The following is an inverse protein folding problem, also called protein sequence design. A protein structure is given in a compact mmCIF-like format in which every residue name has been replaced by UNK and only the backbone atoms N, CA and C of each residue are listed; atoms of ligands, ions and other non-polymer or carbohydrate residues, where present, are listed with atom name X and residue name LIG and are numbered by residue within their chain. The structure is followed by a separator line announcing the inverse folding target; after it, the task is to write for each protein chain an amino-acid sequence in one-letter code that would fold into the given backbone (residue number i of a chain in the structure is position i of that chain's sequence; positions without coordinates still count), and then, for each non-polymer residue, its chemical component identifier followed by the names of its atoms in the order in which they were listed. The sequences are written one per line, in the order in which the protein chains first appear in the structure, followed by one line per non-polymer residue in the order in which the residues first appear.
data_IF_419144341183
#
_entry.id   IF_419144341183
#
_cell.length_a   1.000
_cell.length_b   1.000
_cell.length_c   1.000
_cell.angle_alpha   90.00
_cell.angle_beta   90.00
_cell.angle_gamma   90.00
#
_symmetry.space_group_name_H-M   'P 1'
#
loop_
_entity.id
_entity.type
_entity.pdbx_description
1 polymer ?
#
# COMPACT_ATOMS: atom_id res chain seq x y z
N UNK A 1 6.87 27.93 -38.72
CA UNK A 1 7.35 26.40 -39.08
C UNK A 1 7.37 26.66 -36.93
N UNK A 2 6.78 26.03 -36.26
CA UNK A 2 6.71 26.56 -34.76
C UNK A 2 6.63 24.63 -34.54
N UNK A 3 7.92 24.58 -33.86
CA UNK A 3 7.81 22.75 -33.28
C UNK A 3 7.50 22.76 -32.22
N UNK A 4 6.37 22.58 -32.21
CA UNK A 4 5.61 22.52 -30.40
C UNK A 4 6.37 21.14 -29.94
N UNK A 5 7.38 21.15 -29.32
CA UNK A 5 8.33 20.11 -28.15
C UNK A 5 7.50 19.47 -27.02
N UNK A 6 6.68 18.48 -27.50
CA UNK A 6 5.75 18.05 -26.46
C UNK A 6 6.70 17.55 -24.91
N UNK A 7 6.57 18.34 -24.31
CA UNK A 7 7.34 17.86 -22.76
C UNK A 7 6.37 16.94 -22.01
N UNK A 8 6.51 15.75 -22.60
CA UNK A 8 6.09 14.78 -21.88
C UNK A 8 6.27 14.56 -19.98
N UNK A 9 5.29 15.22 -19.27
CA UNK A 9 5.41 15.83 -18.29
C UNK A 9 6.00 14.55 -17.13
N UNK A 10 7.12 14.61 -16.53
CA UNK A 10 8.03 14.50 -15.36
C UNK A 10 6.64 13.85 -14.37
N UNK A 11 5.62 13.97 -14.26
CA UNK A 11 4.57 13.57 -13.13
C UNK A 11 3.99 12.33 -13.04
N UNK A 12 5.53 11.18 -13.83
CA UNK A 12 4.23 10.03 -14.25
C UNK A 12 4.93 8.78 -13.16
N UNK A 13 6.22 8.39 -12.52
CA UNK A 13 7.32 7.96 -12.62
C UNK A 13 7.25 7.41 -11.33
N UNK A 14 6.46 7.52 -10.28
CA UNK A 14 6.88 6.72 -8.90
C UNK A 14 6.09 5.69 -8.43
N UNK A 15 5.14 5.14 -9.78
CA UNK A 15 4.27 3.78 -9.26
C UNK A 15 5.16 2.67 -9.68
N UNK A 16 5.37 1.62 -9.07
CA UNK A 16 6.68 0.50 -9.40
C UNK A 16 5.95 -0.51 -10.36
N UNK A 17 4.54 -0.71 -9.80
CA UNK A 17 3.85 -1.27 -10.91
C UNK A 17 3.34 -1.37 -11.59
N UNK A 18 3.18 -2.37 -12.99
CA UNK A 18 2.54 -2.15 -14.21
C UNK A 18 0.90 -2.49 -13.85
N UNK A 19 0.13 -1.22 -14.90
CA UNK A 19 -1.65 -1.41 -13.85
C UNK A 19 -2.34 -2.42 -15.35
N UNK A 20 -2.50 -3.01 -14.92
CA UNK A 20 -3.18 -4.15 -15.94
C UNK A 20 -3.96 -4.73 -15.20
N UNK A 21 -5.11 -5.65 -15.91
CA UNK A 21 -6.55 -6.45 -15.22
C UNK A 21 -6.32 -7.26 -13.97
N UNK A 22 -5.02 -7.95 -14.69
CA UNK A 22 -4.19 -9.38 -13.38
C UNK A 22 -3.58 -8.45 -11.92
N UNK A 23 -3.67 -7.04 -11.87
CA UNK A 23 -3.35 -6.60 -11.27
C UNK A 23 -4.47 -6.24 -9.76
N UNK A 24 -5.68 -6.15 -10.43
CA UNK A 24 -7.26 -5.84 -9.60
C UNK A 24 -7.46 -7.33 -8.77
N UNK A 25 -6.75 -8.76 -9.27
CA UNK A 25 -6.98 -10.44 -8.86
C UNK A 25 -5.74 -10.12 -7.40
N UNK A 26 -4.89 -9.53 -8.13
CA UNK A 26 -3.48 -9.67 -7.01
C UNK A 26 -3.98 -8.71 -6.01
N UNK A 27 -4.38 -7.59 -5.91
CA UNK A 27 -4.71 -6.48 -4.91
C UNK A 27 -5.73 -7.43 -4.40
N UNK A 28 -6.77 -7.84 -4.31
CA UNK A 28 -7.45 -8.20 -4.09
C UNK A 28 -7.65 -9.72 -2.97
N UNK A 29 -6.43 -10.52 -3.47
CA UNK A 29 -6.07 -11.19 -2.85
C UNK A 29 -4.67 -10.88 -1.79
N UNK A 30 -4.32 -9.66 -1.97
CA UNK A 30 -3.31 -9.27 -0.98
C UNK A 30 -4.40 -8.65 0.38
N UNK A 31 -5.32 -7.78 -0.31
CA UNK A 31 -6.79 -7.69 0.74
C UNK A 31 -7.14 -8.43 1.64
N UNK A 32 -7.34 -9.54 1.32
CA UNK A 32 -8.05 -10.90 1.90
C UNK A 32 -6.61 -11.12 2.46
N UNK A 33 -5.78 -11.41 2.11
CA UNK A 33 -4.63 -12.26 2.94
C UNK A 33 -4.29 -11.06 4.61
N UNK A 34 -4.30 -9.42 4.30
CA UNK A 34 -4.45 -8.64 5.42
C UNK A 34 -5.15 -8.49 6.38
N UNK A 35 -6.86 -8.83 5.57
CA UNK A 35 -7.95 -9.14 6.54
C UNK A 35 -7.64 -9.68 7.12
N UNK A 36 -7.62 -10.82 6.59
CA UNK A 36 -7.44 -12.02 7.71
C UNK A 36 -6.13 -11.84 8.45
N UNK A 37 -5.54 -11.66 8.49
CA UNK A 37 -4.30 -11.59 8.98
C UNK A 37 -4.71 -10.49 10.43
N UNK A 38 -5.25 -9.65 10.24
CA UNK A 38 -5.51 -8.34 11.18
C UNK A 38 -6.49 -8.78 11.88
N UNK A 39 -7.48 -9.73 11.43
CA UNK A 39 -8.90 -10.21 11.83
C UNK A 39 -9.71 -8.65 11.59
N UNK A 40 -9.53 -7.91 11.14
CA UNK A 40 -10.05 -6.59 10.54
C UNK A 40 -9.88 -5.50 9.40
N UNK A 41 -10.95 -5.22 9.37
CA UNK A 41 -10.46 -3.95 7.65
C UNK A 41 -9.43 -2.81 8.42
N UNK A 42 -9.49 -2.70 9.95
CA UNK A 42 -8.65 -1.76 10.62
C UNK A 42 -8.45 -2.14 11.96
N UNK A 43 -7.55 -0.94 12.62
CA UNK A 43 -7.45 -1.67 13.91
C UNK A 43 -7.85 0.04 15.04
N UNK A 44 -7.76 1.15 14.12
CA UNK A 44 -8.01 2.47 14.66
C UNK A 44 -9.55 2.54 15.22
N UNK A 45 -9.92 2.80 16.74
CA UNK A 45 -11.11 2.72 17.30
C UNK A 45 -12.09 3.29 16.99
N UNK A 46 -12.52 3.53 15.49
CA UNK A 46 -13.57 4.35 14.69
C UNK A 46 -14.85 3.59 15.28
N UNK A 47 -15.95 4.89 15.70
CA UNK A 47 -17.39 4.56 15.78
C UNK A 47 -17.88 5.00 14.87
N UNK A 48 -19.29 5.04 14.50
CA UNK A 48 -19.84 5.72 13.16
C UNK A 48 -19.61 6.37 12.61
N UNK A 49 -18.81 6.35 11.42
CA UNK A 49 -18.12 7.41 11.27
C UNK A 49 -19.05 7.69 9.77
N UNK A 50 -19.13 9.25 9.17
CA UNK A 50 -20.10 9.44 8.21
C UNK A 50 -19.89 10.08 7.16
N UNK A 51 -18.20 10.04 7.22
CA UNK A 51 -17.76 10.04 5.94
C UNK A 51 -16.44 9.31 5.89
N UNK A 52 -15.85 8.06 5.15
CA UNK A 52 -14.36 7.50 5.08
C UNK A 52 -13.31 8.00 3.79
N UNK A 53 -12.44 8.17 4.01
CA UNK A 53 -11.53 8.41 2.76
C UNK A 53 -10.85 7.28 3.03
N UNK A 54 -10.61 6.41 1.79
CA UNK A 54 -9.50 5.45 1.43
C UNK A 54 -8.31 6.06 0.51
N UNK A 55 -7.29 6.31 1.29
CA UNK A 55 -6.39 6.78 -0.01
C UNK A 55 -5.28 5.98 -0.91
N UNK A 56 -5.30 5.90 -1.95
CA UNK A 56 -4.51 4.86 -2.72
C UNK A 56 -5.65 3.59 -2.63
N UNK A 57 -6.93 3.87 -2.97
CA UNK A 57 -7.62 2.99 -2.97
C UNK A 57 -7.29 1.52 -3.83
N UNK A 58 -7.08 1.45 -5.35
CA UNK A 58 -6.71 0.36 -6.08
C UNK A 58 -7.74 -0.13 -6.47
N UNK A 59 -8.28 -1.22 -6.11
CA UNK A 59 -10.19 -2.06 -6.60
C UNK A 59 -11.07 -1.13 -6.48
N UNK A 60 -10.63 -0.89 -4.29
CA UNK A 60 -11.99 -0.48 -3.94
C UNK A 60 -12.21 -1.61 -3.03
N UNK A 61 -11.72 -2.41 -3.05
CA UNK A 61 -12.15 -3.57 -2.11
C UNK A 61 -12.20 -3.62 -0.83
N UNK A 62 -11.55 -2.58 0.09
CA UNK A 62 -11.19 -2.29 1.28
C UNK A 62 -12.76 -1.25 1.33
N UNK A 63 -12.69 -0.51 0.62
CA UNK A 63 -13.72 0.83 1.02
C UNK A 63 -14.93 -0.08 0.33
N UNK A 64 -15.26 -1.02 -0.26
CA UNK A 64 -16.78 -1.54 -0.51
C UNK A 64 -16.92 -2.09 0.68
N UNK A 65 -15.89 -3.36 1.37
CA UNK A 65 -16.12 -3.58 2.51
C UNK A 65 -16.87 -2.71 3.56
N UNK A 66 -16.22 -1.77 4.20
CA UNK A 66 -16.59 -0.45 4.38
C UNK A 66 -18.00 0.00 4.68
N UNK A 67 -18.23 -0.22 3.61
CA UNK A 67 -19.77 0.18 2.79
C UNK A 67 -20.77 -0.38 2.99
N UNK A 68 -20.09 -1.73 3.55
CA UNK A 68 -21.22 -3.00 4.32
C UNK A 68 -20.93 -2.60 5.64
N UNK A 69 -20.13 -2.64 6.02
CA UNK A 69 -19.84 -2.22 7.66
C UNK A 69 -20.76 -1.13 8.41
N UNK A 70 -20.04 -0.02 7.33
CA UNK A 70 -21.07 1.16 8.01
C UNK A 70 -21.98 1.84 6.36
N UNK A 71 -23.67 1.20 6.18
CA UNK A 71 -24.14 1.47 5.23
C UNK A 71 -24.34 2.95 5.70
N UNK A 72 -24.38 4.21 6.68
CA UNK A 72 -24.79 4.95 7.03
C UNK A 72 -23.79 5.98 6.12
N UNK A 73 -22.72 5.83 6.50
CA UNK A 73 -21.47 6.79 5.42
C UNK A 73 -21.23 6.68 4.51
N UNK A 74 -20.82 7.80 4.07
CA UNK A 74 -20.21 7.38 2.72
C UNK A 74 -19.15 7.17 2.67
N UNK A 75 -18.55 6.69 1.54
CA UNK A 75 -16.83 5.94 1.25
C UNK A 75 -16.13 6.49 0.25
N UNK A 76 -15.24 7.10 0.47
CA UNK A 76 -14.83 7.56 -0.91
C UNK A 76 -13.07 7.00 -1.12
N UNK A 77 -12.92 5.98 -1.98
CA UNK A 77 -12.16 6.06 -2.49
C UNK A 77 -11.42 6.82 -3.43
N UNK A 78 -10.19 7.35 -3.58
CA UNK A 78 -9.27 7.93 -3.97
C UNK A 78 -8.15 7.25 -4.69
N UNK A 79 -7.54 7.43 -5.79
CA UNK A 79 -6.79 7.14 -6.75
C UNK A 79 -6.53 7.28 -7.97
N UNK A 80 -4.94 6.80 -8.48
CA UNK A 80 -5.03 7.29 -9.72
C UNK A 80 -5.70 6.68 -10.93
N UNK A 81 -6.03 5.68 -10.49
CA UNK A 81 -7.37 4.62 -11.22
C UNK A 81 -8.68 5.02 -10.39
N UNK A 82 -9.32 4.40 -11.55
CA UNK A 82 -11.00 4.71 -11.08
C UNK A 82 -10.75 2.63 -10.12
N UNK A 83 -11.49 2.86 -9.63
CA UNK A 83 -12.18 1.59 -9.04
C UNK A 83 -12.95 0.71 -9.90
N UNK A 84 -13.01 -0.51 -9.77
CA UNK A 84 -13.67 -1.84 -10.28
C UNK A 84 -14.53 -1.59 -10.41
N UNK A 85 -15.65 -2.01 -11.03
CA UNK A 85 -17.10 -1.69 -11.74
C UNK A 85 -17.84 -2.79 -10.37
N UNK A 86 -19.13 -2.30 -10.20
CA UNK A 86 -19.76 -2.76 -9.27
C UNK A 86 -19.70 -2.05 -7.50
N UNK A 87 -19.30 -0.90 -8.00
CA UNK A 87 -19.40 -0.25 -6.63
C UNK A 87 -20.42 -0.23 -6.20
N UNK A 88 -20.31 -0.23 -4.52
CA UNK A 88 -21.91 -0.01 -3.43
C UNK A 88 -22.48 1.42 -3.85
N UNK A 89 -23.66 1.57 -3.12
CA UNK A 89 -24.18 2.91 -3.52
C UNK A 89 -23.87 4.00 -3.24
N UNK A 90 -23.08 3.75 -1.48
CA UNK A 90 -22.36 4.75 -0.73
C UNK A 90 -21.28 4.97 -0.54
N UNK A 91 -20.46 4.46 -1.78
CA UNK A 91 -19.19 4.38 -2.58
C UNK A 91 -19.54 5.41 -3.42
N UNK A 92 -18.08 6.22 -3.16
CA UNK A 92 -17.58 7.57 -4.37
C UNK A 92 -16.56 7.62 -4.35
N UNK A 93 -15.52 7.08 -5.98
CA UNK A 93 -14.82 7.04 -6.40
C UNK A 93 -14.27 8.09 -7.13
N UNK A 94 -12.73 8.62 -6.67
CA UNK A 94 -12.15 9.96 -7.08
C UNK A 94 -10.69 9.69 -7.84
N UNK A 95 -10.45 10.35 -9.03
CA UNK A 95 -9.69 10.39 -9.72
C UNK A 95 -8.89 11.67 -9.49
N UNK A 96 -7.59 11.28 -8.25
CA UNK A 96 -6.50 12.19 -8.39
C UNK A 96 -5.35 11.53 -7.80
N UNK A 97 -4.54 12.68 -7.78
CA UNK A 97 -3.16 12.14 -7.45
C UNK A 97 -2.60 13.04 -6.05
N UNK A 98 -2.52 12.07 -5.26
CA UNK A 98 -1.84 12.57 -3.22
C UNK A 98 -1.15 13.72 -3.57
N UNK A 99 -0.05 13.12 -4.64
CA UNK A 99 1.19 14.32 -3.86
C UNK A 99 0.82 15.55 -4.55
N UNK A 100 -0.45 15.82 -5.24
CA UNK A 100 -0.60 16.86 -5.33
C UNK A 100 -1.72 17.46 -4.65
N UNK A 101 -2.11 16.67 -3.25
CA UNK A 101 -2.93 17.44 -2.26
C UNK A 101 -4.35 16.89 -2.73
N UNK A 102 -4.69 16.51 -1.46
CA UNK A 102 -5.88 15.68 -1.15
C UNK A 102 -7.48 17.15 -1.39
N UNK A 103 -8.09 16.42 -2.45
CA UNK A 103 -9.21 17.07 -3.08
C UNK A 103 -10.73 17.59 -1.88
N UNK A 104 -10.21 17.82 -0.43
CA UNK A 104 -11.15 17.98 0.35
C UNK A 104 -10.34 18.70 1.41
N UNK A 105 -11.86 19.79 1.98
CA UNK A 105 -11.59 20.74 2.70
C UNK A 105 -10.34 20.35 4.37
N UNK A 106 -10.13 21.72 5.27
CA UNK A 106 -10.03 20.92 6.36
C UNK A 106 -10.98 20.60 7.40
N UNK A 107 -10.59 19.32 8.03
CA UNK A 107 -11.37 18.84 9.42
C UNK A 107 -12.46 18.36 8.59
N UNK A 108 -13.14 17.70 7.61
CA UNK A 108 -13.88 17.12 6.87
C UNK A 108 -14.34 15.50 7.34
N UNK A 109 -13.00 14.91 7.64
CA UNK A 109 -13.46 12.98 7.13
C UNK A 109 -12.95 13.02 9.01
N UNK A 110 -14.13 11.92 8.65
CA UNK A 110 -14.31 11.33 10.52
C UNK A 110 -13.01 9.88 10.17
N UNK A 111 -12.67 9.40 9.46
CA UNK A 111 -12.09 8.27 8.97
C UNK A 111 -11.05 8.37 7.88
N UNK A 112 -9.70 8.57 8.01
CA UNK A 112 -8.84 8.31 6.92
C UNK A 112 -7.83 7.29 7.05
N UNK A 113 -7.99 6.23 5.67
CA UNK A 113 -7.18 4.94 5.61
C UNK A 113 -6.35 5.29 4.44
N UNK A 114 -5.23 4.66 4.59
CA UNK A 114 -4.08 4.88 3.45
C UNK A 114 -3.15 3.00 3.98
N UNK A 115 -3.22 2.78 2.60
CA UNK A 115 -2.75 1.05 3.32
C UNK A 115 -1.54 0.62 1.49
N UNK A 116 -0.62 0.44 1.73
CA UNK A 116 0.47 0.12 0.88
C UNK A 116 1.22 0.88 0.11
N UNK A 117 1.52 2.11 0.17
CA UNK A 117 1.68 3.53 -0.31
C UNK A 117 3.19 4.05 -0.77
N UNK A 118 3.94 2.23 0.06
CA UNK A 118 5.54 3.19 -0.33
C UNK A 118 5.96 2.38 -1.36
N UNK A 119 5.51 1.99 -2.07
CA UNK A 119 6.10 1.49 -3.21
C UNK A 119 5.20 2.80 -4.88
N UNK A 120 4.42 3.82 -4.06
CA UNK A 120 4.48 4.79 -4.98
C UNK A 120 4.33 6.20 -4.68
N UNK A 121 4.71 6.18 -3.27
CA UNK A 121 4.97 7.32 -2.49
C UNK A 121 6.49 7.43 -2.37
N UNK A 122 7.37 8.94 -3.25
CA UNK A 122 8.73 9.03 -2.54
C UNK A 122 8.92 9.31 -1.33
N UNK A 123 9.77 8.79 -0.76
CA UNK A 123 10.47 9.03 0.80
C UNK A 123 10.33 10.25 1.39
N UNK A 124 10.63 11.42 0.30
CA UNK A 124 10.89 12.89 0.33
C UNK A 124 9.65 12.93 1.02
N UNK A 125 8.21 12.99 -0.13
CA UNK A 125 6.79 12.82 -0.07
C UNK A 125 5.92 12.82 1.52
N UNK A 126 6.32 11.62 2.17
CA UNK A 126 5.93 11.07 2.64
C UNK A 126 5.35 11.85 4.55
N UNK A 127 6.55 12.67 4.62
CA UNK A 127 5.72 14.40 5.81
C UNK A 127 4.62 14.88 5.21
N UNK A 128 4.74 15.30 4.10
CA UNK A 128 3.93 16.06 3.44
C UNK A 128 2.38 15.45 3.34
N UNK A 129 2.67 14.51 2.98
CA UNK A 129 1.34 13.37 2.54
C UNK A 129 1.28 12.96 3.79
N UNK A 130 1.51 12.75 4.88
CA UNK A 130 0.57 12.77 6.15
C UNK A 130 0.61 13.73 7.06
N UNK A 131 0.76 15.08 6.82
CA UNK A 131 0.28 16.40 7.16
C UNK A 131 -0.96 16.45 6.42
N UNK A 132 -1.25 16.09 5.03
CA UNK A 132 -2.52 16.87 4.40
C UNK A 132 -3.57 15.50 5.19
N UNK A 133 -2.91 14.43 4.85
CA UNK A 133 -3.99 13.23 5.94
C UNK A 133 -4.77 13.85 7.32
N UNK A 134 -3.75 14.65 7.97
CA UNK A 134 -4.40 15.21 9.05
C UNK A 134 -4.79 16.43 9.19
N UNK A 135 -4.70 16.92 7.68
CA UNK A 135 -5.17 18.22 7.82
C UNK A 135 -7.15 18.10 7.17
N UNK A 136 -7.14 17.05 6.23
CA UNK A 136 -8.23 16.45 6.01
C UNK A 136 -9.31 15.91 6.68
N UNK A 137 -8.15 15.16 7.91
CA UNK A 137 -9.31 14.76 9.02
C UNK A 137 -9.77 15.91 9.62
N UNK A 138 -11.10 15.29 10.55
CA UNK A 138 -11.71 16.12 11.23
C UNK A 138 -11.01 16.15 13.04
N UNK A 139 -11.08 16.91 13.47
CA UNK A 139 -11.05 17.12 15.22
C UNK A 139 -11.95 15.72 15.64
N UNK A 140 -11.01 14.86 16.49
CA UNK A 140 -11.37 13.68 17.04
C UNK A 140 -11.67 12.71 15.98
N UNK A 141 -11.04 12.54 15.03
CA UNK A 141 -11.35 11.73 13.70
C UNK A 141 -10.18 10.92 13.95
N UNK A 142 -10.21 10.07 12.92
CA UNK A 142 -9.16 8.79 13.14
C UNK A 142 -8.14 9.13 11.76
N UNK A 143 -6.85 8.55 12.04
CA UNK A 143 -6.37 8.35 10.89
C UNK A 143 -5.59 6.85 10.95
N UNK A 144 -5.35 5.69 9.48
CA UNK A 144 -4.42 4.70 10.01
C UNK A 144 -3.73 4.83 8.51
N UNK A 145 -2.40 4.39 8.86
CA UNK A 145 -1.73 3.92 8.31
C UNK A 145 -1.39 2.22 8.25
N UNK A 146 -1.26 1.84 7.06
CA UNK A 146 -0.52 0.51 7.01
C UNK A 146 0.10 0.07 5.65
N UNK A 147 1.74 0.33 6.22
CA UNK A 147 3.01 -0.41 4.94
C UNK A 147 3.68 -1.70 5.48
N UNK A 148 3.99 -2.03 4.44
CA UNK A 148 5.10 -3.27 4.35
C UNK A 148 6.48 -2.98 4.65
N UNK A 149 7.29 -4.00 5.09
CA UNK A 149 8.76 -3.94 5.06
C UNK A 149 8.88 -4.00 3.73
N UNK A 150 10.52 -3.17 3.58
CA UNK A 150 10.88 -3.61 2.33
C UNK A 150 12.03 -5.05 2.72
N UNK A 151 11.84 -5.53 3.59
CA UNK A 151 12.55 -6.99 3.38
C UNK A 151 11.61 -8.14 4.01
N UNK A 152 12.02 -9.67 3.59
CA UNK A 152 11.84 -10.64 3.54
C UNK A 152 12.57 -11.24 5.12
N UNK A 153 12.28 -12.47 5.99
CA UNK A 153 12.87 -12.40 6.90
C UNK A 153 12.26 -14.46 6.85
N UNK A 154 13.38 -15.22 6.82
CA UNK A 154 15.02 -15.01 7.00
C UNK A 154 15.20 -14.84 5.34
N UNK A 155 16.10 -13.50 5.26
CA UNK A 155 16.74 -13.58 3.64
C UNK A 155 17.73 -14.70 3.33
N UNK A 156 16.86 -15.79 2.93
CA UNK A 156 17.70 -16.87 2.08
C UNK A 156 18.13 -16.37 0.42
N UNK A 157 18.64 -17.15 0.06
CA UNK A 157 19.13 -16.58 -1.24
C UNK A 157 18.81 -15.88 -1.83
N UNK A 158 17.45 -16.94 -2.90
CA UNK A 158 16.53 -16.51 -3.88
C UNK A 158 15.65 -15.22 -3.52
N UNK A 159 15.42 -15.32 -2.02
CA UNK A 159 14.51 -14.83 -1.52
C UNK A 159 14.97 -13.12 -0.96
N UNK A 160 16.57 -12.94 -0.73
CA UNK A 160 16.87 -12.21 -0.22
C UNK A 160 17.66 -11.45 -1.92
N UNK A 161 17.76 -12.05 -3.05
CA UNK A 161 17.75 -11.22 -3.78
C UNK A 161 16.68 -10.93 -4.91
N UNK A 162 15.61 -10.95 -4.38
CA UNK A 162 14.21 -10.90 -4.58
C UNK A 162 14.05 -9.44 -4.29
N UNK A 163 14.39 -9.43 -2.69
CA UNK A 163 14.24 -8.86 -1.86
C UNK A 163 15.23 -7.24 -2.87
N UNK A 164 16.70 -7.52 -2.43
CA UNK A 164 17.14 -6.95 -3.12
C UNK A 164 17.31 -5.87 -4.48
N UNK A 165 16.59 -6.95 -5.16
CA UNK A 165 16.04 -6.26 -6.79
C UNK A 165 15.16 -5.18 -6.79
N UNK A 166 14.02 -5.19 -5.76
CA UNK A 166 12.81 -4.57 -5.44
C UNK A 166 13.54 -3.37 -4.72
N UNK A 167 14.82 -3.53 -3.33
CA UNK A 167 15.19 -2.09 -3.08
C UNK A 167 15.84 -0.88 -4.21
N UNK A 168 16.62 -1.84 -4.87
CA UNK A 168 17.44 -1.13 -6.26
C UNK A 168 16.25 -0.68 -7.01
N UNK A 169 15.49 -0.94 -7.24
CA UNK A 169 14.72 -0.65 -8.01
C UNK A 169 13.87 0.72 -7.75
N UNK A 170 13.38 0.38 -6.49
CA UNK A 170 12.49 1.57 -5.30
C UNK A 170 13.63 2.64 -5.00
N UNK A 171 14.78 2.62 -4.78
CA UNK A 171 16.37 3.56 -4.65
C UNK A 171 16.14 4.35 -6.05
N UNK A 172 16.11 3.62 -7.38
CA UNK A 172 16.21 4.41 -8.16
C UNK A 172 15.16 5.50 -8.80
N UNK A 173 14.09 5.15 -8.24
CA UNK A 173 12.68 5.69 -8.39
C UNK A 173 12.17 6.78 -7.24
N UNK A 174 13.26 6.62 -6.13
CA UNK A 174 13.01 7.44 -5.16
C UNK A 174 12.25 6.40 -3.93
N UNK A 175 11.93 6.07 -4.24
CA UNK A 175 10.94 5.19 -3.04
C UNK A 175 11.72 4.52 -2.18
N UNK A 176 11.24 4.27 -0.78
CA UNK A 176 11.97 3.34 -0.15
C UNK A 176 12.04 2.35 -0.31
N UNK A 177 13.52 2.25 0.18
CA UNK A 177 14.48 0.82 -0.53
C UNK A 177 14.97 0.84 0.70
N UNK A 178 14.73 0.87 2.34
CA UNK A 178 15.26 0.80 3.40
C UNK A 178 14.24 0.71 4.99
N UNK A 179 13.04 0.32 4.26
CA UNK A 179 12.31 -0.12 5.22
C UNK A 179 12.09 1.54 5.95
N UNK A 180 12.04 2.65 5.85
CA UNK A 180 12.09 3.85 6.93
C UNK A 180 10.63 4.84 6.75
N UNK A 181 9.83 3.56 5.94
CA UNK A 181 8.58 4.54 5.72
C UNK A 181 8.16 3.37 7.03
N UNK A 182 7.80 2.13 6.95
CA UNK A 182 7.52 0.79 7.50
C UNK A 182 7.73 1.33 8.80
N UNK A 183 9.48 1.59 9.49
CA UNK A 183 9.39 1.86 11.00
C UNK A 183 9.16 3.20 11.34
N UNK A 184 8.32 4.05 10.54
CA UNK A 184 8.72 5.85 11.23
C UNK A 184 7.21 6.25 10.92
N UNK A 185 6.06 5.01 10.72
CA UNK A 185 4.66 5.45 10.67
C UNK A 185 3.99 6.66 11.76
N UNK A 186 4.22 5.97 13.18
CA UNK A 186 4.36 7.21 14.34
C UNK A 186 4.59 7.88 14.13
N UNK A 187 5.98 7.95 14.01
CA UNK A 187 6.33 9.46 14.11
C UNK A 187 6.17 10.26 12.89
N UNK A 188 5.06 9.65 11.67
CA UNK A 188 4.71 10.56 11.00
C UNK A 188 3.82 11.02 11.19
N UNK A 189 2.83 10.17 11.98
CA UNK A 189 1.42 10.45 12.56
C UNK A 189 1.76 11.51 13.86
N UNK A 190 2.31 11.61 14.63
CA UNK A 190 3.04 12.44 15.57
C UNK A 190 3.28 14.18 15.32
N UNK A 191 4.38 13.48 14.27
CA UNK A 191 4.45 15.17 13.56
C UNK A 191 3.68 15.99 12.92
N UNK A 192 2.60 15.50 12.21
CA UNK A 192 1.32 15.87 11.77
C UNK A 192 0.55 16.58 13.16
N UNK A 193 0.86 16.06 13.98
CA UNK A 193 0.08 16.82 14.99
C UNK A 193 -1.19 15.43 15.86
N UNK A 194 -1.26 14.43 15.15
CA UNK A 194 -1.69 13.19 15.97
C UNK A 194 -1.54 12.53 17.00
N UNK A 195 -2.37 12.59 17.96
CA UNK A 195 -2.09 12.08 19.22
C UNK A 195 -2.53 10.79 19.45
N UNK A 196 -2.68 10.18 20.60
CA UNK A 196 -3.15 8.78 20.73
C UNK A 196 -2.51 8.02 19.70
N UNK A 197 -1.42 7.99 19.73
CA UNK A 197 -0.63 7.36 18.04
C UNK A 197 0.05 6.00 18.90
N UNK A 198 -1.24 4.69 18.41
CA UNK A 198 -0.68 3.56 18.83
C UNK A 198 -0.05 2.74 17.06
N UNK A 199 1.14 1.62 17.38
CA UNK A 199 1.91 0.81 16.50
C UNK A 199 1.42 -0.60 16.73
N UNK A 200 1.33 -1.24 15.95
CA UNK A 200 1.33 -2.52 15.95
C UNK A 200 1.95 -2.82 14.71
N UNK A 201 3.02 -4.08 14.91
CA UNK A 201 3.29 -4.77 14.05
C UNK A 201 3.04 -6.17 13.92
N UNK A 202 2.98 -6.98 12.50
CA UNK A 202 1.80 -7.92 12.47
C UNK A 202 3.07 -8.73 11.13
N UNK A 203 3.81 -10.03 11.37
CA UNK A 203 4.18 -10.93 10.95
C UNK A 203 3.19 -11.90 10.04
N UNK A 204 3.31 -11.81 9.06
CA UNK A 204 3.00 -12.37 7.07
C UNK A 204 3.67 -13.51 7.49
N UNK A 205 3.09 -14.73 7.10
CA UNK A 205 3.72 -15.97 6.47
C UNK A 205 3.66 -16.05 5.14
N UNK A 206 4.96 -16.00 4.86
CA UNK A 206 4.82 -16.35 3.31
C UNK A 206 5.04 -18.40 2.97
N UNK A 207 4.01 -18.89 2.60
CA UNK A 207 4.29 -19.91 2.08
C UNK A 207 2.76 -20.73 2.73
N UNK A 208 2.83 -22.13 2.11
CA UNK A 208 1.67 -23.11 2.51
C UNK A 208 1.49 -23.45 4.49
N UNK A 209 2.50 -23.34 4.37
CA UNK A 209 3.55 -23.70 6.46
C UNK A 209 2.46 -22.47 7.09
N UNK A 210 2.20 -21.67 7.03
CA UNK A 210 1.27 -20.24 7.57
C UNK A 210 -0.28 -20.29 6.74
N UNK A 211 -0.67 -21.53 6.68
CA UNK A 211 -1.90 -21.68 6.69
C UNK A 211 -2.63 -21.45 4.94
N UNK A 212 -3.92 -20.44 5.58
CA UNK A 212 -4.23 -19.98 4.31
C UNK A 212 -3.86 -18.48 4.25
N UNK A 213 -3.37 -17.96 5.07
CA UNK A 213 -2.74 -16.16 4.71
C UNK A 213 -1.04 -16.69 4.54
N UNK A 214 -0.93 -17.52 4.57
CA UNK A 214 0.71 -17.95 3.90
C UNK A 214 0.50 -18.19 2.83
N UNK A 215 -0.63 -19.16 2.40
CA UNK A 215 -0.96 -18.95 0.65
C UNK A 215 -1.13 -17.84 -0.17
N UNK A 216 -1.95 -17.19 0.62
CA UNK A 216 -2.69 -15.67 -0.08
C UNK A 216 -1.36 -15.05 0.09
N UNK A 217 -0.33 -14.43 0.86
CA UNK A 217 0.48 -13.80 0.50
C UNK A 217 1.47 -14.43 -0.26
N UNK A 218 2.19 -15.66 -0.35
CA UNK A 218 2.95 -16.44 -1.55
C UNK A 218 2.49 -15.84 -2.64
N UNK A 219 0.88 -16.20 -2.62
CA UNK A 219 -0.01 -16.13 -4.35
C UNK A 219 0.52 -14.35 -4.79
N UNK A 220 0.23 -13.86 -3.87
CA UNK A 220 0.41 -12.15 -4.07
C UNK A 220 1.89 -11.99 -4.28
N UNK A 221 2.92 -12.18 -3.10
CA UNK A 221 4.24 -11.82 -4.00
C UNK A 221 4.87 -13.01 -5.03
N UNK A 222 4.05 -13.64 -5.11
CA UNK A 222 4.67 -14.39 -6.75
C UNK A 222 4.18 -13.72 -8.01
N UNK A 223 2.72 -13.22 -7.71
CA UNK A 223 2.27 -12.53 -9.01
C UNK A 223 2.96 -10.76 -9.05
N UNK A 224 3.31 -10.39 -7.82
CA UNK A 224 4.10 -9.13 -7.64
C UNK A 224 5.77 -9.18 -8.40
N UNK A 225 6.61 -10.23 -8.18
CA UNK A 225 7.81 -10.51 -8.72
C UNK A 225 7.92 -11.03 -10.32
N UNK A 226 6.56 -11.52 -10.61
CA UNK A 226 6.51 -12.32 -11.99
C UNK A 226 6.43 -10.55 -12.82
N UNK A 227 5.55 -9.83 -11.96
CA UNK A 227 5.14 -8.78 -13.02
C UNK A 227 6.34 -7.62 -12.97
N UNK A 228 7.09 -7.66 -11.84
CA UNK A 228 8.28 -6.72 -11.94
C UNK A 228 9.41 -7.33 -12.71
N UNK A 229 9.02 -8.38 -13.30
CA UNK A 229 10.35 -8.86 -13.94
C UNK A 229 11.29 -7.88 -15.14
N UNK A 230 9.90 -7.65 -16.22
CA UNK A 230 10.21 -6.91 -17.05
C UNK A 230 11.04 -5.75 -16.37
N UNK A 231 10.15 -4.97 -15.46
CA UNK A 231 10.74 -3.98 -15.08
C UNK A 231 12.01 -3.46 -14.45
N UNK A 232 12.15 -5.58 -14.00
CA UNK A 232 13.90 -5.77 -13.61
C UNK A 232 14.86 -5.94 -14.71
N UNK A 233 14.02 -6.11 -15.93
CA UNK A 233 15.41 -6.51 -17.04
C UNK A 233 14.96 -4.85 -17.65
N UNK A 234 14.45 -4.42 -17.77
CA UNK A 234 14.76 -2.73 -18.49
C UNK A 234 15.93 -1.63 -16.95
N UNK A 235 15.54 -1.88 -15.84
CA UNK A 235 15.85 -0.76 -15.44
C UNK A 235 17.34 -1.41 -14.18
N UNK A 236 17.22 -2.78 -14.21
CA UNK A 236 18.45 -3.44 -13.64
C UNK A 236 19.36 -4.30 -14.52
N UNK A 237 19.23 -4.83 -15.56
CA UNK A 237 19.77 -6.05 -16.71
C UNK A 237 19.66 -6.87 -16.24
N UNK A 238 18.86 -7.27 -15.41
CA UNK A 238 18.06 -8.91 -15.02
C UNK A 238 17.52 -9.71 -16.43
N UNK A 239 18.13 -10.93 -16.70
CA UNK A 239 16.95 -11.34 -17.46
C UNK A 239 15.62 -11.70 -16.85
N UNK A 240 13.89 -12.18 -17.97
CA UNK A 240 13.22 -12.16 -17.23
C UNK A 240 13.74 -14.01 -17.27
N UNK A 241 14.65 -14.95 -17.58
CA UNK A 241 14.37 -16.52 -17.19
C UNK A 241 15.12 -15.96 -15.56
N UNK A 242 15.85 -15.42 -15.69
CA UNK A 242 16.94 -15.29 -13.79
C UNK A 242 15.94 -14.90 -12.86
N UNK A 243 14.73 -14.23 -13.13
CA UNK A 243 13.44 -13.58 -12.52
C UNK A 243 12.78 -15.09 -12.16
N UNK A 244 12.59 -15.26 -13.55
CA UNK A 244 11.06 -16.61 -13.01
C UNK A 244 12.11 -17.37 -12.36
N UNK A 245 13.39 -18.26 -12.17
CA UNK A 245 14.35 -19.24 -11.14
C UNK A 245 14.32 -18.51 -10.18
N UNK A 246 14.36 -17.10 -9.89
CA UNK A 246 14.58 -16.79 -8.54
C UNK A 246 13.00 -16.49 -7.79
N UNK A 247 12.04 -16.17 -8.77
CA UNK A 247 10.83 -16.62 -7.85
C UNK A 247 10.30 -18.01 -7.61
N UNK A 248 10.99 -19.22 -8.59
CA UNK A 248 10.99 -20.50 -8.11
C UNK A 248 11.73 -20.93 -7.00
N UNK A 249 12.72 -20.32 -7.04
CA UNK A 249 13.64 -20.91 -5.86
C UNK A 249 13.20 -20.22 -4.69
N UNK A 250 12.85 -18.96 -4.61
CA UNK A 250 12.23 -18.40 -2.76
C UNK A 250 11.12 -18.75 -2.84
N UNK A 251 10.02 -19.56 -3.38
CA UNK A 251 9.08 -20.59 -3.20
C UNK A 251 9.43 -21.41 -2.30
N UNK A 252 10.04 -22.29 -2.94
CA UNK A 252 11.47 -23.31 -2.45
C UNK A 252 11.66 -23.08 -0.61
N UNK A 253 12.02 -21.82 -0.68
CA UNK A 253 12.76 -21.12 0.35
C UNK A 253 11.41 -20.95 1.44
N UNK A 254 10.81 -19.98 1.21
CA UNK A 254 10.07 -19.48 1.76
C UNK A 254 9.28 -20.63 2.84
N UNK A 255 8.73 -21.90 1.76
CA UNK A 255 7.96 -23.40 2.63
C UNK A 255 9.26 -23.25 3.84
N UNK A 256 10.45 -23.72 3.19
CA UNK A 256 11.60 -24.63 3.87
C UNK A 256 11.98 -23.66 5.30
N UNK A 257 11.64 -22.89 5.35
CA UNK A 257 12.73 -21.15 5.77
C UNK A 257 11.83 -20.58 6.82
N UNK A 258 10.20 -21.39 6.54
CA UNK A 258 9.42 -20.05 7.13
C UNK A 258 9.42 -18.53 6.88
N UNK A 259 9.62 -18.62 6.07
CA UNK A 259 9.98 -16.82 5.73
C UNK A 259 8.46 -15.96 5.89
N UNK A 260 9.30 -14.93 6.39
CA UNK A 260 7.85 -13.87 6.56
C UNK A 260 8.47 -12.40 6.16
N UNK A 261 6.38 -11.83 5.96
CA UNK A 261 6.61 -10.30 5.29
C UNK A 261 6.07 -9.63 6.60
N UNK A 262 6.77 -8.53 7.45
CA UNK A 262 6.32 -7.90 8.33
C UNK A 262 5.22 -6.77 7.86
N UNK A 263 4.03 -6.11 8.16
CA UNK A 263 3.49 -5.08 7.73
C UNK A 263 3.25 -4.29 9.38
N UNK A 264 3.26 -2.75 9.30
CA UNK A 264 3.22 -1.86 10.12
C UNK A 264 1.54 -1.30 9.80
N UNK A 265 1.29 -1.52 11.24
CA UNK A 265 -0.06 -0.48 11.46
C UNK A 265 -0.35 0.91 12.42
N UNK A 266 -0.29 1.76 12.16
CA UNK A 266 -0.12 2.80 12.86
C UNK A 266 -1.74 3.84 12.38
N UNK A 267 -1.96 3.90 13.87
CA UNK A 267 -3.09 4.76 13.77
C UNK A 267 -2.88 5.86 15.05
N UNK A 268 -3.56 6.87 14.87
CA UNK A 268 -3.73 7.92 16.07
C UNK A 268 -5.33 8.28 15.55
N UNK A 269 -5.51 9.88 16.81
CA UNK A 269 -6.75 10.61 16.76
C UNK A 269 -6.32 12.21 16.79
N UNK A 270 -6.75 12.66 16.03
CA UNK A 270 -6.69 14.02 15.40
C UNK A 270 -7.35 15.21 16.59
N UNK A 271 -6.70 15.88 17.26
CA UNK A 271 -7.10 16.86 18.90
C UNK A 271 -8.28 17.54 18.46
N UNK A 272 -9.06 17.61 19.34
CA UNK A 272 -10.35 18.34 19.39
C UNK A 272 -9.83 20.24 19.05
#
# INVERSE_FOLDING_TARGET
MDGGGDRASDRDVSYVLPRHPTEVDRLDVQHYALREALGANYLAPVQRPTLVLDVGAGTGQWAFELCAEFPEAQVVGLDLEPSKPGAPANYRGIRANLLEGLPFGDGQINFVHQRLLFSGVPVKAWAAVVTDLARVCRPGGWIELVEGDTELRPASPATGRLAELFRRLSRIRGLDSTGIVFSSLDRYLTRAGVTAVERHNVALPLGEWGGRIGSLMASDFRALFTRLAPVFAAALGVSAEECEELVREAREEWERDHTTYSIAVAFGQKPN
#
